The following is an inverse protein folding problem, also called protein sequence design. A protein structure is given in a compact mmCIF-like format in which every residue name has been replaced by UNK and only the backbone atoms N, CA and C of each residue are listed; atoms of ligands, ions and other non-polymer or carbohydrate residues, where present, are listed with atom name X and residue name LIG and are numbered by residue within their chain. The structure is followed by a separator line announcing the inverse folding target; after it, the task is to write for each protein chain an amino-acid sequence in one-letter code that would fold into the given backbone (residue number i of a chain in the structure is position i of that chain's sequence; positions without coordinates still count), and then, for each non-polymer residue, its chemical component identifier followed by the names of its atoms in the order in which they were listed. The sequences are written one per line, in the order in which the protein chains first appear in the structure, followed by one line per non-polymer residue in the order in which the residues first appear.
data_IF_486937452903
#
_entry.id   IF_486937452903
#
_cell.length_a   1.000
_cell.length_b   1.000
_cell.length_c   1.000
_cell.angle_alpha   90.00
_cell.angle_beta   90.00
_cell.angle_gamma   90.00
#
_symmetry.space_group_name_H-M   'P 1'
#
loop_
_entity.id
_entity.type
_entity.pdbx_description
1 polymer ?
#
# COMPACT_ATOMS: atom_id res chain seq x y z
N UNK A 1 -10.81 -0.73 9.49
CA UNK A 1 -10.23 0.21 8.23
C UNK A 1 -11.33 0.27 7.51
N UNK A 2 -11.30 1.17 6.61
CA UNK A 2 -12.38 1.51 5.64
C UNK A 2 -12.10 3.03 4.87
N UNK A 3 -11.65 2.84 3.88
CA UNK A 3 -11.33 4.22 3.38
C UNK A 3 -11.22 4.75 1.61
N UNK A 4 -11.74 5.34 1.20
CA UNK A 4 -11.57 5.21 -0.17
C UNK A 4 -10.70 6.48 -0.67
N UNK A 5 -9.67 5.67 -1.88
CA UNK A 5 -8.46 6.64 -2.49
C UNK A 5 -8.65 6.12 -4.07
N UNK A 6 -8.17 7.32 -4.48
CA UNK A 6 -8.39 7.25 -6.35
C UNK A 6 -7.42 6.11 -6.59
N UNK A 7 -7.26 5.15 -7.97
CA UNK A 7 -6.48 3.55 -8.38
C UNK A 7 -4.97 4.82 -8.76
N UNK A 8 -5.34 5.48 -9.28
CA UNK A 8 -3.80 6.35 -10.07
C UNK A 8 -3.18 6.50 -8.45
N UNK A 9 -3.46 7.01 -7.66
CA UNK A 9 -2.44 7.60 -6.40
C UNK A 9 -2.03 6.14 -5.40
N UNK A 10 -3.31 5.07 -5.43
CA UNK A 10 -2.65 3.99 -4.74
C UNK A 10 -1.83 3.00 -5.75
N UNK A 11 -1.91 2.91 -6.88
CA UNK A 11 -0.74 2.41 -7.78
C UNK A 11 0.52 3.05 -7.65
N UNK A 12 0.57 4.19 -7.82
CA UNK A 12 1.61 5.24 -7.83
C UNK A 12 2.33 5.20 -6.24
N UNK A 13 1.71 4.96 -5.39
CA UNK A 13 2.25 4.81 -3.95
C UNK A 13 2.77 3.14 -3.78
N UNK A 14 1.67 1.77 -4.24
CA UNK A 14 2.10 1.06 -3.69
C UNK A 14 3.87 0.39 -5.32
N UNK A 15 3.24 1.25 -6.27
CA UNK A 15 4.83 0.85 -6.92
C UNK A 15 6.08 1.26 -6.41
N UNK A 16 6.45 2.97 -5.89
CA UNK A 16 7.25 3.05 -5.11
C UNK A 16 7.47 1.77 -3.65
N UNK A 17 7.14 1.67 -2.69
CA UNK A 17 7.20 1.10 -1.76
C UNK A 17 7.40 -0.54 -1.91
N UNK A 18 7.02 -1.04 -3.05
CA UNK A 18 6.92 -2.53 -3.49
C UNK A 18 8.64 -2.60 -3.76
N UNK A 19 9.55 -1.76 -4.43
CA UNK A 19 10.61 -1.79 -4.90
C UNK A 19 11.77 -1.89 -3.96
N UNK A 20 11.24 -2.16 -2.63
CA UNK A 20 12.06 -2.70 -1.76
C UNK A 20 11.67 -3.85 -0.81
N UNK A 21 10.60 -4.48 -1.32
CA UNK A 21 10.41 -6.06 -1.15
C UNK A 21 10.58 -6.71 -1.89
N UNK A 22 11.53 -7.05 -1.00
CA UNK A 22 11.96 -9.07 -2.43
C UNK A 22 10.90 -9.75 -2.04
N UNK A 23 10.87 -10.64 -3.00
CA UNK A 23 10.41 -11.68 -3.89
C UNK A 23 10.56 -13.11 -3.04
N UNK A 24 12.00 -13.07 -2.38
CA UNK A 24 12.66 -14.37 -2.19
C UNK A 24 13.15 -14.22 -0.65
N UNK A 25 12.18 -14.05 0.27
CA UNK A 25 12.72 -13.70 1.92
C UNK A 25 12.01 -14.91 2.46
N UNK A 26 12.64 -15.18 3.60
CA UNK A 26 11.96 -16.59 4.05
C UNK A 26 11.06 -15.72 5.43
N UNK A 27 11.09 -14.83 5.81
CA UNK A 27 10.25 -14.19 6.44
C UNK A 27 8.66 -13.66 6.10
N UNK A 28 8.11 -14.23 6.73
CA UNK A 28 6.75 -13.38 5.28
C UNK A 28 5.98 -12.34 5.63
N UNK A 29 6.16 -11.58 6.60
CA UNK A 29 5.44 -10.30 7.15
C UNK A 29 6.71 -9.46 6.67
N UNK A 30 7.68 -9.80 5.73
CA UNK A 30 8.53 -8.18 4.86
C UNK A 30 8.29 -8.15 3.23
N UNK A 31 7.39 -9.31 3.33
CA UNK A 31 6.97 -9.60 2.05
C UNK A 31 5.66 -8.29 1.44
N UNK A 32 4.76 -8.16 2.93
CA UNK A 32 3.96 -7.30 3.22
C UNK A 32 4.07 -5.75 3.52
N UNK A 33 3.07 -5.06 2.80
CA UNK A 33 3.21 -3.36 2.91
C UNK A 33 2.01 -3.26 3.93
N UNK A 34 2.51 -2.10 5.16
CA UNK A 34 1.87 -1.65 5.85
C UNK A 34 0.86 -0.97 5.16
N UNK A 35 -0.22 -0.77 5.45
CA UNK A 35 -1.09 0.17 5.02
C UNK A 35 -1.43 1.19 6.53
N UNK A 36 -1.79 2.44 6.73
CA UNK A 36 -2.24 2.70 8.01
C UNK A 36 -3.08 4.35 7.78
N UNK A 37 -4.30 4.09 7.31
CA UNK A 37 -5.31 4.82 7.63
C UNK A 37 -5.52 5.83 8.71
N UNK A 38 -5.11 7.20 8.94
CA UNK A 38 -4.89 8.01 9.88
C UNK A 38 -5.42 9.64 9.27
N UNK A 39 -6.55 10.24 9.83
CA UNK A 39 -6.83 11.71 9.17
C UNK A 39 -7.43 11.49 8.19
N UNK A 40 -6.83 12.40 7.33
CA UNK A 40 -6.73 12.14 5.77
C UNK A 40 -5.84 11.82 4.64
N UNK A 41 -4.98 10.63 5.33
CA UNK A 41 -4.09 10.16 4.49
C UNK A 41 -3.88 8.73 4.79
N UNK A 42 -3.70 7.96 3.48
CA UNK A 42 -3.07 6.41 3.66
C UNK A 42 -1.39 6.56 3.94
N UNK A 43 -1.06 5.96 4.90
CA UNK A 43 0.69 5.80 4.85
C UNK A 43 0.82 4.29 4.46
N UNK A 44 1.59 4.19 3.62
CA UNK A 44 2.44 2.54 3.04
C UNK A 44 3.71 2.75 3.31
N UNK A 45 4.37 1.21 3.74
CA UNK A 45 5.44 1.70 4.36
C UNK A 45 5.49 -0.44 4.40
N UNK A 46 7.14 -0.20 3.58
CA UNK A 46 7.57 -1.72 3.44
C UNK A 46 9.18 -1.19 3.91
N UNK A 47 9.52 -2.72 4.03
CA UNK A 47 11.21 -3.24 4.56
C UNK A 47 11.74 -4.27 4.10
N UNK A 48 13.12 -4.02 3.94
CA UNK A 48 13.53 -5.56 3.78
C UNK A 48 14.71 -5.65 5.13
N UNK A 49 14.39 -4.57 6.32
CA UNK A 49 15.70 -4.87 7.41
C UNK A 49 16.65 -4.18 7.22
N UNK A 50 16.64 -3.25 5.87
CA UNK A 50 18.27 -2.21 5.71
C UNK A 50 17.56 -1.24 5.41
N UNK A 51 16.74 -1.38 4.37
CA UNK A 51 15.91 -0.31 3.76
C UNK A 51 14.07 -0.19 4.14
N UNK A 52 14.06 1.28 4.67
CA UNK A 52 12.26 1.56 4.31
C UNK A 52 12.66 2.63 3.73
N UNK A 53 11.02 2.59 2.90
CA UNK A 53 10.32 3.34 2.42
C UNK A 53 9.11 3.37 2.77
N UNK A 54 8.93 4.57 3.23
CA UNK A 54 7.10 5.44 3.50
C UNK A 54 6.73 6.31 2.14
N UNK A 55 5.33 6.46 2.27
CA UNK A 55 4.34 7.19 1.22
C UNK A 55 3.08 7.66 1.82
N UNK A 56 2.71 8.80 1.98
CA UNK A 56 1.80 8.54 2.32
C UNK A 56 1.09 9.64 0.87
N UNK A 57 -0.55 9.26 1.17
CA UNK A 57 -1.16 9.82 0.36
C UNK A 57 -2.48 10.14 0.57
N UNK A 58 -3.11 11.00 0.03
CA UNK A 58 -4.44 11.64 0.31
C UNK A 58 -5.05 10.45 0.34
N UNK A 59 -6.12 10.28 1.02
CA UNK A 59 -7.40 9.57 0.99
C UNK A 59 -8.81 9.86 1.72
N UNK A 60 -9.81 10.07 1.06
CA UNK A 60 -11.17 9.72 2.36
C UNK A 60 -10.80 8.75 2.91
N UNK A 61 -10.83 8.49 4.70
CA UNK A 61 -11.25 8.06 5.41
C UNK A 61 -12.23 7.62 6.10
N UNK A 62 -12.82 6.78 6.18
CA UNK A 62 -14.63 6.80 6.80
C UNK A 62 -13.96 6.04 8.68
N UNK A 63 -12.82 4.56 8.51
CA UNK A 63 -12.75 4.42 9.79
C UNK A 63 -10.92 4.17 9.62
N UNK A 64 -10.48 4.49 10.54
CA UNK A 64 -9.15 4.16 11.07
C UNK A 64 -8.71 3.35 11.26
N UNK A 65 -7.36 2.98 10.86
CA UNK A 65 -6.86 1.79 11.52
C UNK A 65 -5.57 1.28 10.76
N UNK A 66 -4.77 0.13 10.90
CA UNK A 66 -3.59 -0.54 9.81
C UNK A 66 -4.02 -2.11 9.86
N UNK A 67 -3.04 -1.86 9.17
CA UNK A 67 -3.17 -3.67 8.29
C UNK A 67 -2.15 -3.84 7.40
N UNK A 68 -1.23 -5.07 7.40
CA UNK A 68 -0.37 -5.34 6.34
C UNK A 68 -0.98 -6.43 5.34
N UNK A 69 -0.62 -5.84 3.97
CA UNK A 69 -0.97 -7.17 3.32
C UNK A 69 0.28 -7.45 1.85
N UNK A 70 0.19 -8.17 1.13
CA UNK A 70 1.20 -8.88 0.54
C UNK A 70 1.33 -7.78 -0.34
N UNK A 71 2.10 -7.31 -0.65
CA UNK A 71 2.65 -5.57 -1.56
C UNK A 71 2.58 -6.33 -2.99
N UNK A 72 2.97 -7.40 -3.32
CA UNK A 72 3.39 -7.43 -5.08
C UNK A 72 1.48 -8.10 -4.98
N UNK A 73 0.76 -9.08 -4.56
CA UNK A 73 -0.39 -9.79 -4.56
C UNK A 73 -1.67 -8.51 -4.75
N UNK A 74 -1.29 -6.83 -4.08
CA UNK A 74 -2.22 -5.97 -3.98
C UNK A 74 -1.45 -4.96 -4.87
N UNK A 75 -0.26 -4.95 -5.31
CA UNK A 75 -0.17 -4.17 -6.51
C UNK A 75 -0.69 -4.85 -8.29
N UNK A 76 -0.71 -6.18 -7.95
CA UNK A 76 -1.29 -6.48 -9.17
C UNK A 76 -2.58 -6.07 -9.58
N UNK A 77 -2.79 -6.74 -8.21
CA UNK A 77 -4.67 -6.42 -8.57
C UNK A 77 -5.25 -4.22 -9.26
N UNK A 78 -4.48 -3.83 -8.18
CA UNK A 78 -4.56 -2.75 -8.10
C UNK A 78 -4.27 -1.96 -9.72
N UNK A 79 -3.34 -2.46 -10.28
CA UNK A 79 -2.88 -2.47 -11.91
C UNK A 79 -3.74 -2.55 -12.58
N UNK A 80 -4.66 -3.99 -12.80
CA UNK A 80 -5.86 -4.57 -13.46
C UNK A 80 -7.03 -3.94 -13.09
N UNK A 81 -7.18 -2.50 -12.10
CA UNK A 81 -8.54 -2.03 -12.19
C UNK A 81 -8.12 -0.99 -13.14
N UNK A 82 -9.82 -0.65 -13.83
CA UNK A 82 -9.93 0.07 -14.93
C UNK A 82 -9.32 1.81 -14.54
N UNK A 83 -8.84 2.29 -15.46
CA UNK A 83 -8.61 3.97 -15.13
C UNK A 83 -9.90 4.57 -14.43
N UNK A 84 -9.21 5.53 -13.86
CA UNK A 84 -10.22 6.67 -13.42
C UNK A 84 -11.20 6.03 -12.65
N UNK A 85 -10.81 4.41 -11.80
CA UNK A 85 -11.29 3.86 -10.69
C UNK A 85 -11.35 4.34 -9.48
N UNK A 86 -12.37 4.65 -8.35
CA UNK A 86 -11.95 4.76 -7.00
C UNK A 86 -11.67 3.40 -5.83
N UNK A 87 -11.10 3.14 -5.08
CA UNK A 87 -11.00 1.85 -4.93
C UNK A 87 -11.58 2.24 -3.02
N UNK A 88 -12.62 1.54 -2.87
CA UNK A 88 -12.73 1.28 -1.25
C UNK A 88 -12.35 0.00 -0.80
#
# INVERSE_FOLDING_TARGET
MRLVIERSELLRALTHVTSVVERRTTIPILSNVLLRASGSRLEFKATDLEREVTEHVPAEITVPGAVTVPAHMLHDIVRKLPDGAEVE
#
